data_IF_589834985885
#
_entry.id   IF_589834985885
#
_cell.length_a   1.000
_cell.length_b   1.000
_cell.length_c   1.000
_cell.angle_alpha   90.00
_cell.angle_beta   90.00
_cell.angle_gamma   90.00
#
_symmetry.space_group_name_H-M   'P 1'
#
loop_
_entity.id
_entity.type
_entity.pdbx_description
1 polymer ?
#
# COMPACT_ATOMS: atom_id res chain seq x y z
N UNK A 1 -25.71 13.20 5.20
CA UNK A 1 -25.00 12.32 6.21
C UNK A 1 -25.38 10.71 6.11
N UNK A 2 -25.09 9.58 4.70
CA UNK A 2 -25.74 9.11 5.40
C UNK A 2 -24.29 7.64 4.26
N UNK A 3 -23.29 8.09 4.81
CA UNK A 3 -22.41 7.03 4.58
C UNK A 3 -22.64 5.75 4.49
N UNK A 4 -22.94 5.28 3.20
CA UNK A 4 -23.28 3.52 3.54
C UNK A 4 -22.41 2.54 4.24
N UNK A 5 -22.75 1.57 4.90
CA UNK A 5 -21.94 0.68 5.90
C UNK A 5 -20.20 0.53 4.91
N UNK A 6 -20.95 0.40 3.48
CA UNK A 6 -19.63 -0.10 2.50
C UNK A 6 -18.52 1.28 2.70
N UNK A 7 -19.29 2.81 2.09
CA UNK A 7 -18.38 3.68 2.08
C UNK A 7 -17.51 4.05 3.56
N UNK A 8 -18.05 3.70 3.90
CA UNK A 8 -17.69 3.64 5.89
C UNK A 8 -16.24 2.69 5.91
N UNK A 9 -16.41 1.26 5.50
CA UNK A 9 -15.73 0.21 5.51
C UNK A 9 -14.10 0.45 4.66
N UNK A 10 -14.79 1.25 3.34
CA UNK A 10 -13.48 1.65 2.44
C UNK A 10 -12.87 2.94 2.95
N UNK A 11 -13.23 3.76 3.91
CA UNK A 11 -12.68 4.65 4.38
C UNK A 11 -11.79 4.35 5.73
N UNK A 12 -12.16 3.16 6.38
CA UNK A 12 -11.60 2.72 7.44
C UNK A 12 -10.20 1.97 6.85
N UNK A 13 -10.14 0.68 5.64
CA UNK A 13 -8.99 0.24 5.06
C UNK A 13 -8.02 1.36 4.63
N UNK A 14 -8.87 2.57 4.44
CA UNK A 14 -7.95 3.61 3.70
C UNK A 14 -7.13 3.94 4.81
N UNK A 15 -7.55 4.41 6.21
CA UNK A 15 -7.14 4.83 6.93
C UNK A 15 -5.78 3.57 7.74
N UNK A 16 -6.25 2.15 7.84
CA UNK A 16 -5.55 1.35 8.60
C UNK A 16 -4.39 0.58 7.62
N UNK A 17 -4.65 1.00 6.44
CA UNK A 17 -3.41 0.63 5.40
C UNK A 17 -2.42 1.92 5.64
N UNK A 18 -2.67 3.27 5.65
CA UNK A 18 -1.88 4.19 6.35
C UNK A 18 -1.11 3.86 7.41
N UNK A 19 -1.94 3.65 8.42
CA UNK A 19 -1.19 3.33 9.92
C UNK A 19 -0.11 2.21 9.69
N UNK A 20 -0.60 0.92 9.09
CA UNK A 20 -0.16 0.27 8.46
C UNK A 20 1.64 -0.07 7.84
N UNK A 21 1.25 0.97 6.94
CA UNK A 21 2.27 1.59 6.53
C UNK A 21 3.56 2.34 6.94
N UNK A 22 3.10 3.03 7.73
CA UNK A 22 3.95 3.77 8.34
C UNK A 22 4.40 3.10 9.83
N UNK A 23 3.94 2.11 10.86
CA UNK A 23 4.11 1.27 11.48
C UNK A 23 5.12 0.25 11.00
N UNK A 24 4.45 0.17 9.25
CA UNK A 24 6.05 -0.78 8.80
C UNK A 24 7.90 -0.32 9.07
N UNK A 25 7.69 1.53 8.26
CA UNK A 25 8.64 2.07 8.08
C UNK A 25 9.14 2.35 9.76
N UNK A 26 8.50 2.57 10.67
CA UNK A 26 9.13 2.55 11.84
C UNK A 26 9.71 1.74 12.35
N UNK A 27 8.90 0.48 12.17
CA UNK A 27 9.37 -1.31 12.69
C UNK A 27 10.76 -1.31 11.45
N UNK A 28 10.91 -1.34 10.83
CA UNK A 28 11.33 -1.78 9.63
C UNK A 28 13.02 -0.79 9.84
N UNK A 29 12.55 0.32 10.25
CA UNK A 29 13.82 1.27 10.17
C UNK A 29 15.04 0.18 11.54
N UNK A 30 14.74 -0.26 12.41
CA UNK A 30 15.52 -1.40 13.55
C UNK A 30 16.15 -2.46 12.59
N UNK A 31 15.40 -2.90 11.45
CA UNK A 31 16.26 -4.41 11.26
C UNK A 31 17.18 -4.39 10.71
N UNK A 32 17.89 -5.50 10.74
CA UNK A 32 19.82 -5.69 10.07
C UNK A 32 19.13 -5.68 8.33
N UNK A 33 19.99 -5.09 8.22
CA UNK A 33 19.64 -4.59 6.33
C UNK A 33 20.84 -5.82 5.42
N UNK A 34 22.02 -6.30 6.35
CA UNK A 34 23.29 -6.39 5.66
C UNK A 34 23.30 -8.36 5.78
N UNK A 35 22.49 -9.08 6.29
CA UNK A 35 22.08 -10.06 6.37
C UNK A 35 22.68 -11.46 5.29
N UNK A 36 23.78 -11.97 5.30
CA UNK A 36 24.36 -12.47 3.98
C UNK A 36 23.42 -13.18 2.60
N UNK A 37 22.43 -13.58 3.19
CA UNK A 37 21.48 -14.13 2.42
C UNK A 37 20.30 -13.31 1.62
N UNK A 38 20.78 -12.03 1.89
CA UNK A 38 20.27 -10.57 0.95
C UNK A 38 20.72 -9.99 -0.41
N UNK A 39 20.21 -9.83 -1.23
CA UNK A 39 20.89 -9.81 -2.39
C UNK A 39 21.81 -8.43 -2.54
N UNK A 40 22.66 -8.28 -2.92
CA UNK A 40 23.25 -6.65 -3.24
C UNK A 40 22.92 -5.69 -3.38
N UNK A 41 22.91 -4.84 -2.53
CA UNK A 41 22.12 -3.69 -2.67
C UNK A 41 20.58 -3.39 -2.06
N UNK A 42 20.06 -4.44 -1.47
CA UNK A 42 18.94 -5.21 -0.91
C UNK A 42 18.36 -3.47 0.13
N UNK A 43 19.61 -3.10 0.98
CA UNK A 43 19.30 -2.35 2.07
C UNK A 43 19.36 -0.96 1.49
N UNK A 44 19.78 -0.36 0.06
CA UNK A 44 19.53 0.37 -1.00
C UNK A 44 18.26 0.61 -1.04
N UNK A 45 17.98 -0.25 -2.25
CA UNK A 45 16.47 -0.94 -2.69
C UNK A 45 15.35 -0.17 -1.52
N UNK A 46 15.72 -1.33 -0.32
CA UNK A 46 14.19 -0.73 0.33
C UNK A 46 13.82 0.55 0.63
N UNK A 47 15.40 1.33 1.26
CA UNK A 47 15.84 2.63 1.59
C UNK A 47 14.94 3.52 0.16
N UNK A 48 14.42 3.09 -0.98
CA UNK A 48 13.69 4.00 -1.75
C UNK A 48 12.35 3.61 -1.53
N UNK A 49 11.96 2.79 -1.13
CA UNK A 49 10.51 2.73 -0.99
C UNK A 49 9.85 3.42 0.10
N UNK A 50 10.76 3.96 1.29
CA UNK A 50 10.30 4.77 2.26
C UNK A 50 9.53 6.48 2.47
N UNK A 51 10.20 6.56 1.37
CA UNK A 51 9.82 7.99 0.96
C UNK A 51 8.06 7.81 0.03
N UNK A 52 8.34 7.06 -1.14
CA UNK A 52 6.95 6.60 -2.12
C UNK A 52 5.79 5.96 -1.15
N UNK A 53 6.39 5.42 0.06
CA UNK A 53 5.54 4.86 0.92
C UNK A 53 4.77 5.57 1.96
N UNK A 54 5.36 6.49 2.11
CA UNK A 54 5.06 7.51 3.37
C UNK A 54 3.95 8.78 2.03
N UNK A 55 4.57 8.75 1.38
CA UNK A 55 3.77 10.00 0.51
C UNK A 55 2.17 9.03 -0.04
N UNK A 56 2.54 7.89 0.12
CA UNK A 56 1.15 7.11 -0.29
C UNK A 56 0.20 7.28 0.96
N UNK A 57 0.98 6.72 2.08
CA UNK A 57 0.36 7.03 3.54
C UNK A 57 -0.64 8.55 3.42
N UNK A 58 0.43 9.65 3.49
CA UNK A 58 -0.61 11.09 3.38
C UNK A 58 -1.72 10.83 2.54
N UNK A 59 -1.50 10.62 1.33
CA UNK A 59 -2.40 10.31 0.33
C UNK A 59 -3.88 9.09 0.96
N UNK A 60 -3.49 8.27 1.21
CA UNK A 60 -4.66 7.31 1.76
C UNK A 60 -4.92 8.35 3.17
N UNK A 61 -4.89 8.91 4.08
CA UNK A 61 -5.47 9.89 5.20
C UNK A 61 -6.12 11.00 4.66
N UNK A 62 -5.32 11.56 3.41
CA UNK A 62 -6.31 12.75 2.91
C UNK A 62 -7.56 12.25 2.39
N UNK A 63 -7.43 11.25 1.45
CA UNK A 63 -8.62 10.66 0.91
C UNK A 63 -9.50 10.25 1.87
N UNK A 64 -9.27 9.41 2.84
CA UNK A 64 -10.06 9.11 3.77
C UNK A 64 -11.19 10.77 4.53
N UNK A 65 -10.25 11.70 4.57
CA UNK A 65 -10.98 12.56 5.11
C UNK A 65 -11.58 13.45 4.49
N UNK A 66 -11.29 13.67 2.94
CA UNK A 66 -11.69 14.00 2.25
C UNK A 66 -13.38 13.05 1.89
N UNK A 67 -13.04 12.12 1.94
CA UNK A 67 -14.50 11.35 1.27
C UNK A 67 -15.59 11.46 2.92
N UNK A 68 -14.97 11.56 3.89
CA UNK A 68 -15.58 11.64 5.44
C UNK A 68 -16.53 12.98 5.09
N UNK A 69 -15.74 14.21 4.47
CA UNK A 69 -16.45 15.13 3.99
C UNK A 69 -17.50 15.39 3.23
N UNK A 70 -17.24 14.44 2.47
CA UNK A 70 -18.33 14.18 1.12
C UNK A 70 -17.62 15.29 0.04
N UNK A 71 -16.57 15.46 -0.18
CA UNK A 71 -15.67 16.37 -0.71
C UNK A 71 -15.17 15.35 -2.05
N UNK A 72 -15.87 15.21 -3.15
CA UNK A 72 -15.29 14.73 -4.91
C UNK A 72 -14.54 14.46 -5.24
N UNK A 73 -13.19 15.34 -4.52
CA UNK A 73 -11.65 15.06 -4.70
C UNK A 73 -11.30 13.63 -3.87
N UNK A 74 -12.13 13.47 -2.70
CA UNK A 74 -11.48 11.98 -2.05
C UNK A 74 -11.50 11.18 -2.67
N UNK A 75 -12.16 11.01 -3.90
CA UNK A 75 -12.12 9.40 -4.45
C UNK A 75 -11.28 9.78 -5.62
N UNK A 76 -11.26 10.79 -6.58
CA UNK A 76 -9.74 10.94 -7.14
C UNK A 76 -8.58 10.89 -6.31
N UNK A 77 -8.75 11.23 -4.75
CA UNK A 77 -7.35 11.13 -4.54
C UNK A 77 -6.90 9.19 -4.11
N UNK A 78 -7.88 8.84 -3.89
CA UNK A 78 -8.08 7.66 -3.13
C UNK A 78 -7.26 6.76 -4.70
N UNK A 79 -7.85 7.34 -5.93
CA UNK A 79 -7.33 6.27 -7.40
C UNK A 79 -5.60 6.76 -7.35
N UNK A 80 -5.50 7.72 -6.90
CA UNK A 80 -4.23 8.14 -7.36
C UNK A 80 -3.44 7.46 -5.61
N UNK A 81 -3.50 7.11 -5.14
CA UNK A 81 -3.04 6.41 -4.00
C UNK A 81 -3.39 4.77 -4.54
N UNK A 82 -4.45 4.24 -4.78
CA UNK A 82 -4.52 3.18 -5.11
C UNK A 82 -3.55 2.62 -6.53
N UNK A 83 -3.53 3.69 -7.39
CA UNK A 83 -2.46 3.35 -8.15
C UNK A 83 -1.14 3.39 -7.61
N UNK A 84 -0.55 3.76 -6.93
CA UNK A 84 0.34 4.04 -5.99
C UNK A 84 0.90 2.39 -5.17
N UNK A 85 -0.35 2.35 -4.58
CA UNK A 85 0.22 1.41 -3.92
C UNK A 85 0.43 0.03 -4.90
N UNK A 86 -0.74 0.08 -6.26
CA UNK A 86 -0.78 -1.13 -7.28
C UNK A 86 0.71 -1.11 -8.08
N UNK A 87 1.08 -0.19 -8.56
CA UNK A 87 2.90 -0.18 -8.33
C UNK A 87 3.77 -0.21 -7.49
N UNK A 88 3.69 0.22 -6.11
CA UNK A 88 4.66 -0.51 -5.63
C UNK A 88 4.78 -1.70 -5.01
N UNK A 89 3.69 -2.48 -5.12
CA UNK A 89 3.30 -3.82 -4.68
C UNK A 89 4.07 -4.71 -5.64
N UNK A 90 3.48 -4.50 -7.14
CA UNK A 90 4.13 -4.98 -8.32
C UNK A 90 5.77 -5.02 -8.35
N UNK A 91 6.16 -4.03 -8.03
CA UNK A 91 7.67 -3.78 -7.43
C UNK A 91 8.25 -4.41 -6.81
N UNK A 92 7.37 -4.78 -5.38
CA UNK A 92 7.90 -5.08 -4.10
C UNK A 92 7.69 -7.26 -4.63
N UNK A 93 6.81 -7.40 -5.25
CA UNK A 93 6.17 -8.44 -5.70
C UNK A 93 7.71 -8.92 -6.59
N UNK A 94 7.56 -8.51 -7.71
CA UNK A 94 8.63 -8.60 -8.88
C UNK A 94 10.27 -8.62 -7.85
N UNK A 95 10.80 -8.08 -7.42
CA UNK A 95 12.19 -7.92 -6.80
C UNK A 95 11.78 -8.95 -5.51
N UNK A 96 11.34 -9.20 -4.83
CA UNK A 96 11.21 -10.31 -3.75
C UNK A 96 10.77 -11.76 -4.85
N UNK A 97 10.48 -11.70 -5.92
CA UNK A 97 10.04 -13.33 -6.68
C UNK A 97 11.33 -13.33 -7.23
N UNK A 98 12.21 -12.31 -8.17
CA UNK A 98 13.73 -12.58 -8.83
C UNK A 98 14.55 -12.31 -7.58
N UNK A 99 14.75 -12.34 -6.53
CA UNK A 99 15.90 -12.49 -5.35
C UNK A 99 15.23 -13.81 -4.60
N UNK A 100 14.28 -14.26 -5.00
CA UNK A 100 14.10 -15.74 -3.94
C UNK A 100 13.54 -15.35 -2.60
N UNK A 101 13.24 -14.21 -2.43
CA UNK A 101 12.88 -13.40 -1.32
C UNK A 101 11.34 -14.00 -0.42
N UNK A 102 10.81 -14.57 -1.34
CA UNK A 102 9.58 -15.91 -1.13
C UNK A 102 9.73 -17.00 -0.20
N UNK A 103 10.83 -17.73 -0.43
CA UNK A 103 11.58 -19.26 0.44
C UNK A 103 11.08 -18.82 1.32
N UNK A 104 10.83 -19.94 2.41
CA UNK A 104 10.24 -20.16 3.64
C UNK A 104 11.38 -19.83 4.76
N UNK A 105 12.89 -20.06 4.33
CA UNK A 105 14.04 -19.69 5.35
C UNK A 105 14.45 -18.49 5.24
N UNK A 106 13.67 -17.42 4.42
CA UNK A 106 14.04 -15.83 4.47
C UNK A 106 12.81 -15.24 4.41
N UNK A 107 11.97 -15.49 5.49
CA UNK A 107 10.57 -15.07 5.96
C UNK A 107 9.68 -14.89 4.63
N UNK A 108 9.24 -15.80 3.79
CA UNK A 108 8.93 -15.70 2.71
C UNK A 108 7.64 -15.22 2.67
N UNK A 109 6.53 -16.03 3.86
CA UNK A 109 5.30 -15.91 4.28
C UNK A 109 5.15 -14.71 4.33
N UNK A 110 5.77 -13.93 5.48
CA UNK A 110 6.05 -12.38 5.88
C UNK A 110 5.96 -11.93 4.60
N UNK A 111 6.79 -12.04 3.74
CA UNK A 111 6.82 -10.86 2.53
C UNK A 111 5.45 -11.14 0.95
N UNK A 112 5.37 -12.75 0.95
CA UNK A 112 4.23 -12.97 0.82
C UNK A 112 2.75 -12.15 0.98
N UNK A 113 2.47 -11.97 2.33
CA UNK A 113 1.74 -11.57 2.91
C UNK A 113 1.17 -10.18 2.83
N UNK A 114 2.33 -9.63 3.02
CA UNK A 114 2.78 -7.84 3.03
C UNK A 114 1.99 -7.77 1.52
N UNK A 115 2.50 -8.53 0.51
CA UNK A 115 2.32 -8.24 -1.30
C UNK A 115 0.85 -8.42 -1.75
N UNK A 116 0.52 -9.30 -0.82
CA UNK A 116 -1.12 -9.76 -1.26
C UNK A 116 -1.81 -8.84 -0.60
N UNK A 117 -1.68 -8.39 0.72
CA UNK A 117 -2.22 -7.14 1.11
C UNK A 117 -2.32 -5.95 0.54
N UNK A 118 -1.08 -5.65 0.29
CA UNK A 118 -0.84 -4.01 -0.35
C UNK A 118 -1.90 -4.41 -2.01
N UNK A 119 -1.45 -5.23 -2.65
CA UNK A 119 -2.18 -5.69 -4.11
C UNK A 119 -3.59 -5.35 -3.72
N UNK A 120 -4.01 -6.22 -2.59
CA UNK A 120 -5.36 -6.35 -2.71
C UNK A 120 -6.12 -5.15 -2.02
N UNK A 121 -5.39 -4.06 -1.38
CA UNK A 121 -5.69 -3.00 -0.65
C UNK A 121 -5.81 -2.41 -2.13
N UNK A 122 -5.13 -2.33 -2.81
CA UNK A 122 -4.79 -1.00 -4.27
C UNK A 122 -5.99 -2.04 -5.19
N UNK A 123 -6.54 -2.97 -5.39
CA UNK A 123 -7.75 -3.55 -6.17
C UNK A 123 -8.83 -2.86 -5.35
N UNK A 124 -9.14 -3.42 -4.06
CA UNK A 124 -10.46 -2.98 -3.60
C UNK A 124 -10.50 -1.04 -3.60
N UNK A 125 -9.96 -0.55 -3.73
CA UNK A 125 -9.65 1.04 -3.82
C UNK A 125 -9.80 1.38 -5.48
N UNK A 126 -9.42 0.68 -6.06
CA UNK A 126 -9.49 0.94 -7.73
C UNK A 126 -11.43 0.46 -8.01
N UNK A 127 -11.07 -0.80 -8.09
CA UNK A 127 -12.71 -1.43 -8.21
C UNK A 127 -13.63 -0.59 -7.53
N UNK A 128 -13.70 0.37 -5.81
CA UNK A 128 -14.63 1.22 -5.92
C UNK A 128 -14.37 2.65 -6.27
N UNK A 129 -13.70 2.93 -6.34
CA UNK A 129 -13.22 4.16 -7.32
C UNK A 129 -13.38 4.31 -8.21
N UNK A 130 -13.32 3.39 -9.39
CA UNK A 130 -13.25 3.35 -10.95
C UNK A 130 -14.83 3.71 -11.15
N UNK A 131 -14.93 4.72 -12.21
CA UNK A 131 -16.55 4.92 -12.90
C UNK A 131 -16.91 4.13 -13.26
N UNK A 132 -18.38 3.68 -13.65
CA UNK A 132 -19.27 2.42 -14.09
C UNK A 132 -19.14 3.71 -15.44
N UNK A 133 -18.73 2.29 -16.35
CA UNK A 133 -18.67 2.80 -18.06
C UNK A 133 -20.06 4.04 -18.27
N UNK A 134 -19.90 5.20 -18.78
CA UNK A 134 -21.05 6.23 -19.08
C UNK A 134 -21.37 7.04 -17.95
N UNK A 135 -20.63 7.04 -17.01
CA UNK A 135 -20.88 8.24 -16.28
C UNK A 135 -19.94 9.26 -16.09
N UNK A 136 -19.26 10.13 -17.27
CA UNK A 136 -18.87 11.06 -17.22
C UNK A 136 -19.71 12.12 -18.04
#
# INVERSE_FOLDING_TARGET
>A
METTGFGLFVMIVQVVAAIGILAFWQTASSWPMDEPWRPPGFALHERCFRVPDTVCALLLIAAAVLTWRDVAEGRSLALVAAGMLLFLGVIDATYMFQNGLFARERDGRMHAAIVILVLGVATLLLIEHIPAPGAA
#
